data_IF_284350081978
#
_entry.id   IF_284350081978
#
_cell.length_a   1.000
_cell.length_b   1.000
_cell.length_c   1.000
_cell.angle_alpha   90.00
_cell.angle_beta   90.00
_cell.angle_gamma   90.00
#
_symmetry.space_group_name_H-M   'P 1'
#
loop_
_entity.id
_entity.type
_entity.pdbx_description
1 polymer ?
#
# COMPACT_ATOMS: atom_id res chain seq x y z
N UNK A 1 14.65 1.65 -3.89
CA UNK A 1 14.04 0.65 -2.85
C UNK A 1 14.94 1.59 -1.32
N UNK A 2 14.27 1.24 -0.06
CA UNK A 2 14.87 2.11 0.93
C UNK A 2 16.04 0.88 1.49
N UNK A 3 17.06 1.71 2.32
CA UNK A 3 17.91 0.84 2.99
C UNK A 3 17.36 0.20 4.30
N UNK A 4 18.30 -0.80 4.72
CA UNK A 4 17.95 -1.67 5.80
C UNK A 4 17.72 -0.53 6.82
N UNK A 5 18.67 0.07 7.50
CA UNK A 5 19.24 1.24 8.04
C UNK A 5 18.19 2.68 7.85
N UNK A 6 17.17 2.68 6.94
CA UNK A 6 16.21 3.81 6.75
C UNK A 6 14.66 2.89 6.84
N UNK A 7 14.55 1.41 6.86
CA UNK A 7 13.55 0.86 7.74
C UNK A 7 13.49 0.74 8.80
N UNK A 8 14.67 0.38 9.46
CA UNK A 8 14.80 0.26 10.78
C UNK A 8 14.22 1.81 11.55
N UNK A 9 15.12 2.71 10.85
CA UNK A 9 14.52 4.10 11.17
C UNK A 9 13.14 4.12 11.24
N UNK A 10 12.37 3.95 10.30
CA UNK A 10 10.75 4.02 9.96
C UNK A 10 9.95 2.98 11.21
N UNK A 11 10.31 2.10 11.29
CA UNK A 11 9.64 1.39 12.39
C UNK A 11 10.04 1.81 14.20
N UNK A 12 11.14 2.40 13.98
CA UNK A 12 11.63 3.31 15.08
C UNK A 12 10.58 3.90 15.74
N UNK A 13 10.00 5.25 14.13
CA UNK A 13 8.68 5.79 14.65
C UNK A 13 7.27 4.86 14.50
N UNK A 14 6.95 4.54 13.59
CA UNK A 14 6.01 3.94 13.56
C UNK A 14 5.58 2.75 14.92
N UNK A 15 6.95 2.26 15.74
CA UNK A 15 6.23 1.52 16.77
C UNK A 15 6.40 2.45 18.21
N UNK A 16 6.63 3.69 17.98
CA UNK A 16 6.57 4.55 19.15
C UNK A 16 5.28 5.08 19.62
N UNK A 17 5.02 5.24 20.44
CA UNK A 17 3.92 6.03 21.50
C UNK A 17 3.91 7.77 21.08
N UNK A 18 2.55 7.65 20.80
CA UNK A 18 1.33 6.95 20.85
C UNK A 18 0.74 6.01 20.24
N UNK A 19 1.34 5.70 19.24
CA UNK A 19 0.34 4.93 17.87
C UNK A 19 0.83 3.37 17.81
N UNK A 20 2.14 3.05 18.72
CA UNK A 20 2.66 1.81 18.44
C UNK A 20 2.04 0.97 17.94
N UNK A 21 0.53 0.70 18.88
CA UNK A 21 0.07 -0.22 18.76
C UNK A 21 -1.34 -0.49 17.52
N UNK A 22 -1.46 1.07 17.44
CA UNK A 22 -2.66 0.85 16.13
C UNK A 22 -1.69 1.06 14.67
N UNK A 23 -0.18 1.49 14.80
CA UNK A 23 0.38 1.66 13.00
C UNK A 23 1.03 0.75 12.44
N UNK A 24 0.81 0.68 10.99
CA UNK A 24 1.70 -0.38 10.27
C UNK A 24 2.76 -0.60 10.62
N UNK A 25 3.09 -1.76 10.46
CA UNK A 25 4.27 -2.33 9.91
C UNK A 25 5.37 -1.34 8.79
N UNK A 26 6.25 -1.90 8.46
CA UNK A 26 6.98 -1.93 7.31
C UNK A 26 6.00 -1.87 5.71
N UNK A 27 5.52 -3.26 5.93
CA UNK A 27 4.58 -3.93 4.73
C UNK A 27 3.60 -2.91 4.56
N UNK A 28 2.48 -2.54 5.60
CA UNK A 28 1.44 -1.90 5.36
C UNK A 28 2.02 -0.50 4.87
N UNK A 29 3.04 0.33 5.23
CA UNK A 29 3.66 1.49 5.16
C UNK A 29 3.78 1.40 3.75
N UNK A 30 4.45 0.54 3.17
CA UNK A 30 5.36 0.05 1.74
C UNK A 30 3.28 0.07 0.87
N UNK A 31 2.71 -0.64 1.52
CA UNK A 31 1.29 -0.69 0.50
C UNK A 31 0.95 1.05 0.34
N UNK A 32 0.57 1.33 1.40
CA UNK A 32 -0.03 2.73 1.97
C UNK A 32 0.93 3.83 0.51
N UNK A 33 1.69 3.88 0.47
CA UNK A 33 2.77 4.67 -0.15
C UNK A 33 2.56 4.01 -1.44
N UNK A 34 2.53 2.75 -1.81
CA UNK A 34 1.95 2.19 -3.23
C UNK A 34 0.93 3.18 -3.91
N UNK A 35 -0.15 2.57 -2.59
CA UNK A 35 -1.74 3.42 -3.17
C UNK A 35 -1.46 5.01 -3.59
N UNK A 36 -1.22 5.76 -3.15
CA UNK A 36 -0.55 7.01 -3.55
C UNK A 36 0.21 6.96 -4.74
N UNK A 37 0.83 6.40 -5.20
CA UNK A 37 1.47 6.43 -6.41
C UNK A 37 0.40 6.00 -7.48
N UNK A 38 -0.27 4.91 -7.28
CA UNK A 38 -0.83 4.31 -8.61
C UNK A 38 -2.31 4.98 -8.69
N UNK A 39 -2.38 5.17 -7.62
CA UNK A 39 -4.02 6.02 -7.11
C UNK A 39 -3.68 7.61 -8.21
N UNK A 40 -5.16 7.84 -7.72
CA UNK A 40 -5.51 9.16 -9.07
C UNK A 40 -5.36 10.38 -7.84
N UNK A 41 -5.03 10.29 -6.67
CA UNK A 41 -5.58 11.18 -5.85
C UNK A 41 -3.87 11.32 -4.92
N UNK A 42 -3.59 12.66 -5.06
CA UNK A 42 -2.42 12.78 -4.47
C UNK A 42 -2.30 13.62 -3.11
N UNK A 43 -1.98 12.77 -2.42
CA UNK A 43 -1.55 12.49 -0.98
C UNK A 43 -0.43 12.97 -0.37
N UNK A 44 -0.79 14.16 0.43
CA UNK A 44 0.00 14.95 1.39
C UNK A 44 1.06 13.91 2.13
N UNK A 45 1.90 14.11 2.61
CA UNK A 45 3.07 13.26 3.75
C UNK A 45 2.18 13.30 5.10
N UNK A 46 1.42 14.32 5.11
CA UNK A 46 0.38 14.47 6.96
C UNK A 46 -0.60 13.21 6.41
N UNK A 47 -1.35 12.74 5.32
CA UNK A 47 -2.20 11.63 5.07
C UNK A 47 -1.38 10.80 5.29
N UNK A 48 -0.05 10.48 4.46
CA UNK A 48 0.29 9.23 4.37
C UNK A 48 1.01 8.97 5.97
N UNK A 49 1.14 10.00 6.77
CA UNK A 49 1.61 9.87 7.96
C UNK A 49 0.24 9.08 8.68
N UNK A 50 -0.72 9.59 8.88
CA UNK A 50 -2.01 9.34 9.03
C UNK A 50 -2.25 7.99 9.19
N UNK A 51 -2.64 7.78 7.83
CA UNK A 51 -2.70 6.24 7.74
C UNK A 51 -1.69 4.96 7.73
N UNK A 52 -0.46 5.96 8.00
CA UNK A 52 0.52 5.12 8.10
C UNK A 52 0.65 4.62 10.09
N UNK A 53 0.14 5.66 10.63
CA UNK A 53 0.23 5.69 12.36
C UNK A 53 -1.17 5.84 13.19
N UNK A 54 -2.43 5.08 12.10
CA UNK A 54 -3.54 5.30 12.87
C UNK A 54 -4.18 6.63 13.50
N UNK A 55 -3.33 7.99 13.40
CA UNK A 55 -3.49 8.72 14.61
C UNK A 55 -4.48 9.85 13.42
N UNK A 56 -5.26 10.58 14.21
CA UNK A 56 -6.31 11.47 13.77
C UNK A 56 -5.70 12.81 12.92
N UNK A 57 -4.64 12.98 14.07
CA UNK A 57 -3.33 13.98 13.15
C UNK A 57 -2.26 13.73 13.62
N UNK A 58 -1.53 14.95 12.78
CA UNK A 58 -0.25 14.91 12.98
C UNK A 58 0.43 15.23 14.37
N UNK A 59 1.47 15.09 14.71
CA UNK A 59 1.96 15.45 16.25
C UNK A 59 2.32 16.86 15.87
N UNK A 60 2.16 18.04 17.12
CA UNK A 60 2.61 19.41 17.12
C UNK A 60 4.07 19.74 16.76
N UNK A 61 4.72 18.78 16.85
CA UNK A 61 6.39 18.90 16.64
C UNK A 61 6.62 18.64 15.15
N UNK A 62 5.19 18.02 14.57
CA UNK A 62 5.59 18.06 12.53
C UNK A 62 5.61 16.12 12.80
N UNK A 63 5.89 15.94 11.52
CA UNK A 63 6.15 14.76 10.92
C UNK A 63 7.79 14.17 10.84
N UNK A 64 8.22 13.10 11.76
CA UNK A 64 9.89 12.88 11.61
C UNK A 64 10.30 13.40 9.93
N UNK A 65 11.35 13.97 9.96
CA UNK A 65 11.79 14.38 8.81
C UNK A 65 12.29 13.09 7.89
N UNK A 66 12.56 11.99 8.81
CA UNK A 66 12.96 10.44 8.30
C UNK A 66 11.50 9.99 7.47
N UNK A 67 10.94 10.03 8.30
CA UNK A 67 9.23 9.50 7.64
C UNK A 67 9.23 10.04 6.67
N UNK A 68 9.34 11.99 6.45
CA UNK A 68 9.04 12.17 5.26
C UNK A 68 9.63 12.16 4.22
N UNK A 69 10.93 11.65 4.33
CA UNK A 69 12.42 10.96 2.75
C UNK A 69 11.83 10.03 2.81
N UNK A 70 11.51 8.60 3.83
CA UNK A 70 11.69 7.60 3.18
C UNK A 70 10.45 7.66 2.62
N UNK A 71 9.06 8.01 3.08
CA UNK A 71 7.86 8.19 2.02
C UNK A 71 8.07 8.54 0.49
N UNK A 72 8.75 9.97 0.70
CA UNK A 72 9.06 10.51 -0.61
C UNK A 72 10.08 9.77 -1.54
N UNK A 73 11.01 9.49 -1.16
CA UNK A 73 12.23 8.34 -1.50
C UNK A 73 10.92 7.08 -2.56
N UNK A 74 10.35 6.21 -1.60
CA UNK A 74 9.44 5.32 -1.90
C UNK A 74 8.89 5.61 -3.20
N UNK A 75 7.69 6.59 -2.60
CA UNK A 75 6.95 6.93 -3.65
C UNK A 75 7.83 7.20 -5.04
N UNK A 76 9.15 8.23 -5.66
CA UNK A 76 9.34 8.61 -6.59
C UNK A 76 10.47 7.19 -6.69
N UNK A 77 10.68 6.15 -6.50
CA UNK A 77 11.46 4.96 -6.89
C UNK A 77 10.00 3.91 -7.65
N UNK A 78 8.97 4.19 -7.47
CA UNK A 78 7.57 3.45 -7.46
C UNK A 78 7.05 3.98 -8.34
N UNK A 79 7.12 5.46 -8.73
CA UNK A 79 6.58 6.26 -9.99
C UNK A 79 7.79 5.92 -11.42
N UNK A 80 9.40 6.02 -10.60
CA UNK A 80 9.91 5.55 -11.63
C UNK A 80 9.90 4.55 -12.24
N UNK A 81 9.70 2.96 -11.81
CA UNK A 81 9.40 1.84 -12.34
C UNK A 81 8.76 2.03 -13.03
N UNK A 82 7.71 2.44 -12.54
CA UNK A 82 5.99 2.37 -13.52
C UNK A 82 5.98 3.45 -14.85
N UNK A 83 6.84 4.47 -15.02
CA UNK A 83 7.10 5.07 -16.11
C UNK A 83 7.93 4.45 -17.11
N UNK A 84 8.93 3.53 -16.61
CA UNK A 84 9.89 2.96 -17.38
C UNK A 84 9.03 1.75 -17.50
N UNK A 85 7.95 1.20 -17.74
CA UNK A 85 7.07 -0.07 -17.61
C UNK A 85 7.47 -0.91 -16.81
N UNK A 86 8.09 -0.69 -15.88
CA UNK A 86 8.47 -1.78 -14.60
C UNK A 86 7.81 -2.22 -13.75
N UNK A 87 7.30 -3.85 -13.71
CA UNK A 87 6.42 -4.20 -12.36
C UNK A 87 7.00 -3.64 -11.36
N UNK A 88 6.04 -3.66 -10.35
CA UNK A 88 6.73 -3.09 -8.76
C UNK A 88 7.44 -4.64 -8.22
N UNK A 89 8.06 -4.22 -7.42
CA UNK A 89 8.37 -5.26 -6.75
C UNK A 89 8.20 -5.23 -5.42
N UNK A 90 7.46 -6.06 -4.52
CA UNK A 90 6.81 -5.88 -3.15
C UNK A 90 7.88 -6.30 -2.38
N UNK A 91 8.23 -5.41 -1.16
CA UNK A 91 8.76 -5.98 -0.02
C UNK A 91 8.75 -7.58 0.68
N UNK A 92 10.24 -8.42 0.64
CA UNK A 92 10.05 -9.51 0.89
C UNK A 92 10.58 -9.86 2.38
N UNK A 93 9.60 -10.28 3.22
CA UNK A 93 10.31 -10.42 4.67
C UNK A 93 11.73 -11.33 4.95
N UNK A 94 12.34 -11.10 5.86
CA UNK A 94 13.42 -11.87 6.10
C UNK A 94 13.39 -13.18 6.46
N UNK A 95 12.07 -13.43 7.46
CA UNK A 95 11.88 -14.63 8.16
C UNK A 95 11.20 -15.90 7.31
N UNK A 96 10.51 -15.39 6.09
CA UNK A 96 10.02 -16.53 5.38
C UNK A 96 8.69 -17.04 5.41
N UNK A 97 8.02 -15.94 5.82
CA UNK A 97 6.34 -16.25 6.10
C UNK A 97 5.92 -15.10 4.84
N UNK A 98 6.02 -15.00 3.60
CA UNK A 98 5.93 -13.72 2.26
C UNK A 98 4.04 -13.53 2.53
N UNK A 99 3.14 -14.47 3.02
CA UNK A 99 2.25 -14.26 3.27
C UNK A 99 1.62 -12.99 4.13
N UNK A 100 2.00 -13.00 5.75
CA UNK A 100 1.62 -12.03 6.75
C UNK A 100 2.39 -11.05 6.24
N UNK A 101 3.56 -10.95 5.35
CA UNK A 101 3.79 -9.71 5.37
C UNK A 101 3.04 -9.38 3.52
N UNK A 102 2.95 -9.95 2.80
CA UNK A 102 1.81 -9.87 1.69
C UNK A 102 0.52 -9.28 2.51
N UNK A 103 -0.16 -9.95 3.39
CA UNK A 103 -2.00 -9.43 4.04
C UNK A 103 -1.66 -8.21 4.61
N UNK A 104 -0.17 -7.62 5.53
CA UNK A 104 -0.36 -6.30 5.52
C UNK A 104 -0.24 -5.14 4.86
N UNK A 105 0.57 -5.69 3.89
CA UNK A 105 0.98 -4.84 2.69
C UNK A 105 -0.25 -4.35 2.15
N UNK A 106 -1.28 -5.53 1.74
CA UNK A 106 -2.33 -5.53 1.06
C UNK A 106 -3.67 -4.54 1.83
N UNK A 107 -3.68 -4.84 3.44
CA UNK A 107 -4.10 -4.00 4.18
C UNK A 107 -3.87 -2.75 4.26
N UNK A 108 -2.40 -2.21 3.97
CA UNK A 108 -2.31 -0.72 4.33
C UNK A 108 -2.60 0.07 2.46
N UNK A 109 -2.45 -0.55 1.56
CA UNK A 109 -3.16 -0.33 -0.13
C UNK A 109 -4.36 0.02 0.03
N UNK A 110 -5.11 -0.98 0.85
CA UNK A 110 -6.68 -1.01 0.91
C UNK A 110 -7.38 0.41 1.94
N UNK A 111 -6.74 0.24 2.89
CA UNK A 111 -6.92 1.73 3.74
C UNK A 111 -6.86 2.70 3.12
N UNK A 112 -6.29 3.07 2.28
CA UNK A 112 -5.45 4.11 1.42
C UNK A 112 -6.38 4.47 0.23
N UNK A 113 -7.16 3.00 -0.56
CA UNK A 113 -7.95 3.30 -1.32
C UNK A 113 -9.50 3.57 -0.38
N UNK A 114 -9.53 3.20 0.66
CA UNK A 114 -11.43 3.15 1.01
C UNK A 114 -11.28 4.88 1.35
N UNK A 115 -10.00 5.54 2.11
CA UNK A 115 -10.06 6.88 2.59
C UNK A 115 -10.11 7.43 1.26
N UNK A 116 -9.81 7.10 -0.25
CA UNK A 116 -10.11 7.96 -1.38
C UNK A 116 -11.11 7.49 -2.08
N UNK A 117 -11.99 6.92 -1.95
CA UNK A 117 -12.92 5.37 -2.75
C UNK A 117 -13.31 6.53 -3.38
N UNK A 118 -13.92 7.28 -3.17
CA UNK A 118 -14.96 8.35 -4.30
C UNK A 118 -14.10 8.91 -5.78
N UNK A 119 -12.43 9.09 -5.48
CA UNK A 119 -12.00 9.50 -6.45
C UNK A 119 -11.19 8.40 -7.34
N UNK A 120 -11.30 7.67 -6.59
CA UNK A 120 -10.66 6.55 -7.26
C UNK A 120 -11.67 5.72 -8.65
N UNK A 121 -13.26 5.59 -7.41
CA UNK A 121 -14.07 5.27 -8.74
C UNK A 121 -14.44 5.71 -9.90
N UNK A 122 -14.58 7.68 -9.70
CA UNK A 122 -14.75 8.56 -10.39
C UNK A 122 -13.77 8.79 -11.27
N UNK A 123 -12.46 8.74 -10.60
CA UNK A 123 -11.37 9.03 -12.18
C UNK A 123 -11.29 8.36 -13.42
N UNK A 124 -11.81 7.13 -13.00
CA UNK A 124 -11.74 5.98 -14.41
C UNK A 124 -13.17 5.28 -14.39
N UNK A 125 -13.26 4.33 -14.92
CA UNK A 125 -14.32 2.76 -15.09
C UNK A 125 -14.27 2.35 -13.97
N UNK A 126 -15.50 2.51 -13.17
CA UNK A 126 -15.62 1.88 -11.48
C UNK A 126 -15.52 0.21 -11.36
N UNK A 127 -15.74 -0.06 -12.70
CA UNK A 127 -16.14 -1.53 -12.55
C UNK A 127 -14.67 -1.68 -13.15
N UNK A 128 -13.77 -1.32 -13.96
CA UNK A 128 -12.14 -1.63 -14.05
C UNK A 128 -11.38 -1.70 -12.57
N UNK A 129 -11.39 -0.55 -12.23
CA UNK A 129 -10.82 -0.24 -11.06
C UNK A 129 -11.35 -1.30 -9.76
N UNK A 130 -13.07 -1.23 -9.83
CA UNK A 130 -12.87 -2.28 -8.98
C UNK A 130 -12.24 -4.15 -9.25
N UNK A 131 -12.14 -4.47 -10.47
CA UNK A 131 -11.38 -5.34 -11.05
C UNK A 131 -10.27 -5.96 -10.53
N UNK A 132 -9.61 -4.49 -10.79
CA UNK A 132 -7.82 -4.67 -10.73
C UNK A 132 -8.31 -4.55 -8.82
N UNK A 133 -8.94 -3.92 -8.52
CA UNK A 133 -8.18 -3.62 -6.74
C UNK A 133 -8.54 -5.75 -6.04
N UNK A 134 -9.52 -6.41 -6.88
CA UNK A 134 -9.79 -7.80 -6.60
C UNK A 134 -8.56 -8.29 -5.53
N UNK A 135 -7.14 -8.31 -6.18
CA UNK A 135 -6.49 -9.03 -5.56
C UNK A 135 -5.68 -8.47 -4.61
N UNK A 136 -5.56 -7.08 -4.15
CA UNK A 136 -5.77 -6.13 -2.72
C UNK A 136 -6.89 -6.92 -1.36
N UNK A 137 -7.82 -6.25 -2.38
CA UNK A 137 -9.00 -6.51 -1.17
C UNK A 137 -9.29 -7.82 -0.59
N UNK A 138 -9.22 -9.11 -1.48
CA UNK A 138 -9.16 -10.41 -0.98
C UNK A 138 -8.12 -10.60 0.05
N UNK A 139 -6.68 -10.48 -0.22
CA UNK A 139 -5.57 -10.64 0.35
C UNK A 139 -5.18 -9.25 1.39
N UNK A 140 -6.36 -8.49 1.56
CA UNK A 140 -5.95 -7.15 2.59
C UNK A 140 -6.37 -8.19 4.27
N UNK A 141 -6.81 -8.90 4.52
CA UNK A 141 -7.68 -9.51 5.23
C UNK A 141 -8.43 -8.33 6.38
N UNK A 142 -9.23 -7.59 5.63
CA UNK A 142 -9.90 -6.53 6.07
C UNK A 142 -11.35 -7.21 5.84
N UNK A 143 -11.63 -7.96 5.05
CA UNK A 143 -13.11 -8.07 4.82
C UNK A 143 -13.66 -9.45 5.02
N UNK A 144 -15.05 -9.83 5.89
CA UNK A 144 -15.17 -10.91 6.00
C UNK A 144 -16.11 -11.78 4.87
N UNK A 145 -15.83 -11.14 3.85
CA UNK A 145 -17.18 -11.89 2.64
C UNK A 145 -16.49 -13.23 2.62
N UNK A 146 -17.44 -14.26 2.52
CA UNK A 146 -17.40 -15.68 2.27
C UNK A 146 -16.58 -16.03 0.70
N UNK A 147 -16.60 -15.30 0.09
CA UNK A 147 -15.64 -15.82 -1.07
C UNK A 147 -14.65 -15.41 -0.84
N UNK A 148 -14.23 -14.13 -0.58
CA UNK A 148 -12.73 -13.70 0.14
C UNK A 148 -11.78 -14.81 0.66
N UNK A 149 -13.02 -15.20 2.04
CA UNK A 149 -12.23 -16.10 3.04
C UNK A 149 -12.12 -17.87 1.90
N UNK A 150 -12.87 -18.52 1.15
CA UNK A 150 -12.69 -18.92 0.25
C UNK A 150 -11.58 -19.10 -0.46
N UNK A 151 -10.80 -17.49 -1.49
CA UNK A 151 -9.80 -17.72 -1.83
C UNK A 151 -8.50 -17.53 -0.97
N UNK A 152 -8.51 -16.97 0.04
CA UNK A 152 -7.33 -17.00 1.39
C UNK A 152 -7.49 -18.32 2.00
N UNK A 153 -8.49 -19.08 2.18
CA UNK A 153 -7.84 -20.58 2.87
C UNK A 153 -7.61 -21.30 1.62
N UNK A 154 -7.30 -21.01 0.34
CA UNK A 154 -6.99 -21.69 -0.62
C UNK A 154 -5.31 -21.79 -1.12
N UNK A 155 -4.40 -22.41 -0.50
CA UNK A 155 -3.09 -21.93 -1.46
C UNK A 155 -2.84 -21.76 -2.70
N UNK A 156 -3.53 -22.37 -3.55
CA UNK A 156 -3.43 -21.80 -4.80
C UNK A 156 -4.15 -20.89 -5.41
N UNK A 157 -5.35 -20.65 -4.78
CA UNK A 157 -6.13 -19.39 -4.81
C UNK A 157 -5.18 -18.05 -4.38
N UNK A 158 -5.16 -18.30 -3.50
CA UNK A 158 -4.21 -17.06 -2.45
C UNK A 158 -2.92 -16.75 -2.94
N UNK A 159 -2.11 -18.00 -3.98
CA UNK A 159 -0.92 -17.74 -4.59
C UNK A 159 -1.04 -17.25 -6.07
N UNK A 160 -2.55 -17.65 -6.60
CA UNK A 160 -2.98 -16.77 -7.90
C UNK A 160 -2.98 -15.37 -7.93
N UNK A 161 -3.74 -14.83 -6.25
CA UNK A 161 -3.65 -13.24 -6.38
C UNK A 161 -2.49 -12.57 -6.11
N UNK A 162 -1.79 -13.08 -5.32
CA UNK A 162 -0.49 -12.73 -5.42
C UNK A 162 0.28 -12.14 -6.37
N UNK A 163 0.37 -13.55 -7.46
CA UNK A 163 1.10 -13.51 -8.66
C UNK A 163 0.46 -12.32 -9.59
N UNK A 164 -0.62 -12.03 -8.98
CA UNK A 164 -1.86 -10.60 -10.04
C UNK A 164 -1.48 -9.37 -8.85
N UNK A 165 -1.12 -9.32 -8.40
CA UNK A 165 -0.74 -7.66 -7.67
C UNK A 165 -0.01 -6.95 -8.85
N UNK A 166 1.20 -7.48 -8.99
CA UNK A 166 2.24 -6.51 -9.82
C UNK A 166 1.43 -6.20 -11.47
N UNK A 167 1.11 -6.97 -11.60
CA UNK A 167 0.51 -6.92 -13.01
C UNK A 167 -0.75 -5.45 -12.77
N UNK A 168 -1.75 -6.42 -11.68
CA UNK A 168 -3.11 -5.08 -11.49
C UNK A 168 -2.60 -3.73 -11.06
N UNK A 169 -1.10 -3.49 -10.34
CA UNK A 169 -0.67 -2.42 -9.66
C UNK A 169 -0.26 -1.32 -11.01
N UNK A 170 0.24 -2.43 -12.11
CA UNK A 170 0.91 -1.81 -12.97
C UNK A 170 -0.65 -0.98 -14.41
N UNK A 171 -1.00 -2.22 -14.36
CA UNK A 171 -2.95 -1.47 -15.07
C UNK A 171 -3.45 -0.51 -14.39
N UNK A 172 -3.34 -0.36 -12.79
CA UNK A 172 -4.17 0.50 -12.24
C UNK A 172 -3.17 1.99 -12.46
N UNK A 173 -2.00 2.18 -12.70
CA UNK A 173 -1.34 3.30 -12.72
C UNK A 173 -1.48 3.72 -14.23
N UNK A 174 -1.87 2.78 -15.01
CA UNK A 174 -1.88 3.27 -16.31
C UNK A 174 -3.48 3.79 -16.52
N UNK A 175 -4.17 3.00 -16.19
CA UNK A 175 -5.63 3.64 -16.07
C UNK A 175 -5.43 4.99 -15.46
N UNK A 176 -5.01 5.31 -14.18
CA UNK A 176 -5.13 6.85 -13.84
C UNK A 176 -4.20 7.52 -14.25
N UNK A 177 -2.94 7.40 -15.02
CA UNK A 177 -1.64 8.19 -15.22
C UNK A 177 -1.11 8.21 -16.25
N UNK A 178 -1.62 7.41 -17.63
CA UNK A 178 -1.56 7.56 -18.80
C UNK A 178 -2.41 8.49 -19.55
N UNK A 179 -1.57 9.32 -20.31
CA UNK A 179 -2.34 10.74 -20.93
C UNK A 179 -3.07 9.76 -22.60
N UNK A 180 -4.32 10.51 -22.27
CA UNK A 180 -5.02 10.59 -23.42
C UNK A 180 -4.77 10.74 -24.83
#
# INVERSE_FOLDING_TARGET
MLSNSDIEALEDILFAEPWGDDALDFFGFHGVVCASVVGPAELSAEEIFRLATGADQVPDTGIPEVFRRCSAQLANDMAHALDMGQALELPEPEDGDPMNALENWCAGFVDTFLEHEEQWLEAASEEETADLMVPMLTLSGLFDDEDFQKVRNSDKLSRQMADAIPDSLTDLYLLFHAPD
#
